data_IF_171655161843
#
_entry.id   IF_171655161843
#
_cell.length_a   1.000
_cell.length_b   1.000
_cell.length_c   1.000
_cell.angle_alpha   90.00
_cell.angle_beta   90.00
_cell.angle_gamma   90.00
#
_symmetry.space_group_name_H-M   'P 1'
#
loop_
_entity.id
_entity.type
_entity.pdbx_description
1 polymer ?
#
# COMPACT_ATOMS: atom_id res chain seq x y z
N UNK A 1 87.59 1.39 -6.67
CA UNK A 1 87.26 1.43 -4.58
C UNK A 1 86.11 2.98 -4.95
N UNK A 2 85.40 2.20 -3.75
CA UNK A 2 83.92 3.06 -3.69
C UNK A 2 82.62 1.99 -4.18
N UNK A 3 82.70 1.43 -3.15
CA UNK A 3 81.24 0.82 -2.52
C UNK A 3 79.93 1.31 -2.79
N UNK A 4 79.49 0.58 -3.68
CA UNK A 4 77.78 1.07 -4.12
C UNK A 4 77.07 0.39 -2.37
N UNK A 5 76.48 1.60 -1.65
CA UNK A 5 75.31 1.47 -0.40
C UNK A 5 73.72 1.91 -1.04
N UNK A 6 73.08 1.35 -1.00
CA UNK A 6 71.82 1.38 -1.18
C UNK A 6 70.48 0.75 -1.15
N UNK A 7 70.33 0.54 0.39
CA UNK A 7 69.03 -0.01 0.99
C UNK A 7 67.60 -0.70 0.39
N UNK A 8 67.41 -2.02 -0.06
CA UNK A 8 66.33 -1.89 -0.11
C UNK A 8 65.05 -1.72 0.56
N UNK A 9 64.17 -0.70 0.44
CA UNK A 9 62.38 -0.56 1.15
C UNK A 9 61.88 -1.51 1.10
N UNK A 10 61.31 -2.98 1.40
CA UNK A 10 60.12 -3.53 1.17
C UNK A 10 58.70 -3.25 1.67
N UNK A 11 58.19 -2.62 0.74
CA UNK A 11 56.70 -2.21 1.12
C UNK A 11 55.87 -3.48 1.13
N UNK A 12 55.72 -3.92 1.97
CA UNK A 12 54.35 -5.11 2.67
C UNK A 12 53.42 -3.92 2.31
N UNK A 13 52.56 -3.88 1.21
CA UNK A 13 51.80 -3.06 1.14
C UNK A 13 50.27 -4.70 1.59
N UNK A 14 49.60 -4.91 2.38
CA UNK A 14 48.47 -5.18 2.72
C UNK A 14 47.58 -4.56 1.91
N UNK A 15 46.96 -4.76 0.94
CA UNK A 15 45.64 -4.68 0.25
C UNK A 15 44.91 -5.42 1.37
N UNK A 16 44.46 -4.64 2.08
CA UNK A 16 43.03 -4.56 2.59
C UNK A 16 41.94 -4.14 1.38
N UNK A 17 41.47 -5.24 0.52
CA UNK A 17 40.43 -4.96 -0.11
C UNK A 17 39.22 -4.93 0.29
N UNK A 18 38.75 -3.85 0.92
CA UNK A 18 37.50 -4.07 1.62
C UNK A 18 36.63 -3.49 0.08
N UNK A 19 35.98 -4.98 -0.14
CA UNK A 19 34.83 -5.04 -0.70
C UNK A 19 33.93 -3.96 -0.48
N UNK A 20 33.64 -2.85 -1.76
CA UNK A 20 32.96 -2.12 -1.28
C UNK A 20 31.26 -2.62 -1.52
N UNK A 21 30.42 -2.94 -0.26
CA UNK A 21 29.13 -2.77 -0.25
C UNK A 21 28.28 -2.60 -1.00
N UNK A 22 27.80 -3.18 -2.00
CA UNK A 22 27.02 -2.83 -3.02
C UNK A 22 25.92 -2.79 -2.91
N UNK A 23 25.30 -2.36 -2.40
CA UNK A 23 24.04 -1.95 -2.17
C UNK A 23 22.98 -2.29 -2.98
N UNK A 24 21.91 -2.79 -2.74
CA UNK A 24 21.04 -3.07 -3.98
C UNK A 24 19.96 -1.86 -4.30
N UNK A 25 19.99 -1.42 -5.30
CA UNK A 25 19.69 -0.45 -5.89
C UNK A 25 18.13 -0.10 -5.40
N UNK A 26 17.76 1.50 -5.10
CA UNK A 26 17.06 2.15 -4.53
C UNK A 26 15.55 1.90 -5.26
N UNK A 27 14.59 2.20 -4.77
CA UNK A 27 13.05 2.48 -5.46
C UNK A 27 13.03 3.87 -5.08
N UNK A 28 12.44 5.20 -6.30
CA UNK A 28 12.79 6.04 -6.31
C UNK A 28 10.96 6.54 -6.18
N UNK A 29 9.77 5.65 -6.45
CA UNK A 29 8.80 6.20 -7.20
C UNK A 29 7.89 5.29 -5.69
N UNK A 30 6.63 6.44 -5.55
CA UNK A 30 5.82 5.81 -4.82
C UNK A 30 4.33 5.34 -5.46
N UNK A 31 4.68 5.56 -6.76
CA UNK A 31 3.35 5.10 -7.53
C UNK A 31 3.89 3.85 -8.42
N UNK A 32 3.41 2.89 -8.99
CA UNK A 32 4.14 2.20 -9.91
C UNK A 32 3.41 0.96 -10.49
N UNK A 33 3.30 0.96 -11.75
CA UNK A 33 2.61 0.01 -12.59
C UNK A 33 4.19 -0.86 -13.65
N UNK A 34 3.57 -2.04 -13.56
CA UNK A 34 4.50 -3.42 -13.97
C UNK A 34 3.64 -4.14 -14.09
N UNK A 35 4.50 -5.36 -15.40
CA UNK A 35 3.46 -6.16 -15.57
C UNK A 35 4.83 -8.02 -14.94
N UNK A 36 4.00 -9.07 -14.55
CA UNK A 36 4.82 -9.71 -13.55
C UNK A 36 4.26 -11.22 -14.25
N UNK A 37 5.14 -11.93 -14.46
CA UNK A 37 4.74 -13.69 -14.40
C UNK A 37 5.38 -14.34 -13.26
N UNK A 38 4.41 -15.11 -12.51
CA UNK A 38 4.60 -15.58 -11.32
C UNK A 38 4.60 -17.52 -12.04
N UNK A 39 5.66 -17.75 -11.56
CA UNK A 39 6.13 -18.99 -11.66
C UNK A 39 5.80 -19.75 -10.52
N UNK A 40 4.99 -20.81 -9.83
CA UNK A 40 4.93 -21.50 -8.16
C UNK A 40 5.35 -22.95 -8.39
N UNK A 41 6.48 -23.43 -8.07
CA UNK A 41 6.81 -24.53 -8.42
C UNK A 41 6.27 -25.22 -6.69
N UNK A 42 6.02 -26.22 -6.29
CA UNK A 42 5.85 -26.71 -5.10
C UNK A 42 5.36 -28.53 -5.10
N UNK A 43 6.52 -29.29 -4.89
CA UNK A 43 6.19 -30.82 -5.44
C UNK A 43 6.31 -30.38 -6.22
N UNK A 44 5.12 -32.06 -7.03
CA UNK A 44 4.72 -32.13 -8.70
C UNK A 44 3.97 -30.83 -9.23
N UNK A 45 3.16 -29.84 -8.54
CA UNK A 45 2.47 -28.48 -9.40
C UNK A 45 3.56 -27.45 -9.26
N UNK A 46 2.94 -27.25 -10.28
CA UNK A 46 3.61 -25.70 -11.24
C UNK A 46 2.62 -25.28 -11.80
N UNK A 47 2.74 -24.60 -11.23
CA UNK A 47 1.26 -23.26 -11.53
C UNK A 47 2.08 -21.74 -12.13
N UNK A 48 1.44 -21.38 -13.52
CA UNK A 48 1.83 -20.07 -13.94
C UNK A 48 0.76 -19.17 -13.93
N UNK A 49 1.21 -17.67 -13.58
CA UNK A 49 0.01 -16.76 -13.40
C UNK A 49 0.50 -15.38 -13.89
N UNK A 50 0.37 -14.65 -14.64
CA UNK A 50 0.60 -13.47 -15.12
C UNK A 50 -0.57 -12.62 -14.53
N UNK A 51 0.49 -11.27 -13.76
CA UNK A 51 0.07 -10.34 -13.44
C UNK A 51 0.20 -9.27 -13.95
N UNK A 52 -0.85 -8.01 -14.06
CA UNK A 52 -0.71 -6.40 -14.27
C UNK A 52 -0.77 -5.60 -12.92
N UNK A 53 -0.19 -5.04 -12.48
CA UNK A 53 0.06 -4.82 -11.29
C UNK A 53 -0.33 -3.12 -10.77
N UNK A 54 -0.72 -2.60 -10.56
CA UNK A 54 -0.55 -0.83 -10.29
C UNK A 54 -0.84 -0.83 -9.11
N UNK A 55 -0.08 0.05 -7.52
CA UNK A 55 -0.03 0.16 -6.62
C UNK A 55 0.47 1.85 -6.67
N UNK A 56 -0.64 2.26 -5.40
CA UNK A 56 0.20 3.68 -4.77
C UNK A 56 0.49 3.99 -3.63
N UNK A 57 1.27 4.05 -3.20
CA UNK A 57 1.56 4.42 -2.03
C UNK A 57 0.78 5.28 -1.21
N UNK A 58 0.99 6.36 -1.79
CA UNK A 58 0.38 7.62 -1.18
C UNK A 58 -1.23 7.61 -0.94
N UNK A 59 -1.66 6.78 -1.73
CA UNK A 59 -3.15 6.59 -1.53
C UNK A 59 -3.80 5.10 -0.93
N UNK A 60 -2.71 4.60 -0.44
CA UNK A 60 -2.89 3.37 0.18
C UNK A 60 -3.22 1.77 -1.00
N UNK A 61 -3.35 2.35 -2.28
CA UNK A 61 -3.97 1.75 -2.75
C UNK A 61 -3.27 0.77 -4.33
N UNK A 62 -3.80 -0.46 -4.04
CA UNK A 62 -2.91 -1.48 -5.43
C UNK A 62 -4.44 -2.37 -6.37
N UNK A 63 -4.21 -2.71 -7.28
CA UNK A 63 -4.87 -3.05 -8.27
C UNK A 63 -4.50 -4.27 -9.09
N UNK A 64 -4.50 -5.26 -8.88
CA UNK A 64 -4.29 -6.80 -9.15
C UNK A 64 -4.95 -7.35 -10.41
N UNK A 65 -4.33 -7.08 -11.47
CA UNK A 65 -5.31 -7.76 -12.62
C UNK A 65 -4.66 -9.03 -12.83
N UNK A 66 -4.88 -10.63 -12.58
CA UNK A 66 -4.14 -11.93 -12.66
C UNK A 66 -4.98 -12.51 -13.94
N UNK A 67 -4.06 -13.37 -14.90
CA UNK A 67 -4.74 -14.48 -15.84
C UNK A 67 -3.63 -15.33 -15.37
N UNK A 68 -4.98 -16.49 -14.88
CA UNK A 68 -4.34 -18.41 -14.60
C UNK A 68 -4.90 -18.72 -15.59
N UNK A 69 -3.97 -19.41 -16.47
CA UNK A 69 -4.99 -20.73 -17.17
C UNK A 69 -6.08 -20.57 -18.04
N UNK A 70 -6.07 -18.57 -18.71
CA UNK A 70 -7.55 -18.08 -19.14
C UNK A 70 -8.33 -17.66 -18.13
N UNK A 71 -8.03 -17.77 -16.93
CA UNK A 71 -8.85 -17.30 -15.74
C UNK A 71 -8.34 -16.08 -15.52
N UNK A 72 -9.46 -15.05 -15.77
CA UNK A 72 -8.88 -13.01 -15.50
C UNK A 72 -9.81 -13.12 -14.51
N UNK A 73 -8.95 -12.58 -13.22
CA UNK A 73 -9.90 -12.35 -11.48
C UNK A 73 -8.80 -10.50 -11.71
N UNK A 74 -9.60 -9.85 -10.84
CA UNK A 74 -8.95 -8.78 -10.50
C UNK A 74 -9.29 -8.30 -9.20
N UNK A 75 -8.25 -7.76 -8.17
CA UNK A 75 -8.41 -7.67 -7.00
C UNK A 75 -8.23 -6.22 -6.80
N UNK A 76 -8.76 -5.23 -6.02
CA UNK A 76 -8.48 -4.05 -5.73
C UNK A 76 -8.10 -3.84 -4.28
N UNK A 77 -7.10 -3.15 -3.59
CA UNK A 77 -7.01 -3.18 -2.25
C UNK A 77 -7.08 -1.87 -1.65
N UNK A 78 -7.88 -1.45 -1.11
CA UNK A 78 -7.77 -0.20 -0.42
C UNK A 78 -7.00 -0.05 1.00
N UNK A 79 -6.09 -0.27 0.97
CA UNK A 79 -5.61 -0.43 2.54
C UNK A 79 -6.00 1.23 3.56
N UNK A 80 -6.35 2.04 2.42
CA UNK A 80 -7.22 2.99 3.83
C UNK A 80 -7.87 2.94 4.29
N UNK A 81 -8.99 2.42 3.73
CA UNK A 81 -10.61 1.73 4.10
C UNK A 81 -10.26 0.10 4.68
N UNK A 82 -9.06 -0.61 4.68
CA UNK A 82 -8.65 -1.50 5.21
C UNK A 82 -9.77 -2.29 4.69
N UNK A 83 -10.44 -2.61 3.03
CA UNK A 83 -11.31 -3.24 2.61
C UNK A 83 -10.38 -4.05 1.12
N UNK A 84 -11.23 -4.93 0.42
CA UNK A 84 -10.48 -5.66 -0.91
C UNK A 84 -11.82 -6.25 -1.25
N UNK A 85 -11.67 -5.29 -2.76
CA UNK A 85 -12.44 -5.35 -3.99
C UNK A 85 -12.03 -6.78 -4.65
N UNK A 86 -13.39 -7.71 -4.75
CA UNK A 86 -12.88 -8.99 -5.43
C UNK A 86 -13.40 -8.49 -6.88
N UNK A 87 -13.09 -7.97 -7.94
CA UNK A 87 -14.09 -7.91 -9.80
C UNK A 87 -13.69 -9.13 -10.06
N UNK A 88 -14.91 -9.57 -10.64
CA UNK A 88 -15.08 -10.55 -11.99
C UNK A 88 -15.05 -9.98 -13.04
N UNK A 89 -15.44 -11.47 -14.30
CA UNK A 89 -15.19 -10.70 -15.22
C UNK A 89 -16.43 -10.07 -16.14
N UNK A 90 -17.81 -10.12 -14.94
CA UNK A 90 -19.10 -9.51 -15.75
C UNK A 90 -19.67 -8.31 -14.59
N UNK A 91 -18.30 -7.91 -14.03
CA UNK A 91 -18.41 -6.56 -12.93
C UNK A 91 -18.85 -6.47 -11.83
N UNK A 92 -19.60 -7.91 -11.83
CA UNK A 92 -19.90 -8.07 -10.19
C UNK A 92 -18.54 -8.11 -9.23
N UNK A 93 -18.53 -7.54 -8.50
CA UNK A 93 -17.71 -7.31 -7.21
C UNK A 93 -18.21 -8.24 -6.14
N UNK A 94 -17.26 -8.84 -5.31
CA UNK A 94 -17.19 -8.90 -4.04
C UNK A 94 -16.45 -7.99 -3.43
N UNK A 95 -16.60 -7.57 -1.45
CA UNK A 95 -16.13 -6.51 -0.76
C UNK A 95 -16.09 -7.91 0.10
N UNK A 96 -14.59 -7.08 0.80
CA UNK A 96 -14.14 -8.20 2.38
C UNK A 96 -13.57 -6.91 2.85
N UNK A 97 -13.16 -8.00 4.03
CA UNK A 97 -12.54 -6.79 5.48
C UNK A 97 -10.73 -7.71 4.75
N UNK A 98 -10.02 -6.60 4.75
CA UNK A 98 -8.10 -6.47 4.59
C UNK A 98 -7.91 -7.56 5.72
N UNK A 99 -6.77 -8.02 5.37
CA UNK A 99 -6.14 -8.83 6.19
C UNK A 99 -4.66 -8.65 6.20
N UNK A 100 -3.80 -8.74 7.58
CA UNK A 100 -2.29 -8.10 7.50
C UNK A 100 -1.56 -9.30 6.72
N UNK A 101 -2.16 -10.36 5.90
CA UNK A 101 -1.08 -10.82 4.83
C UNK A 101 -1.37 -9.58 3.12
N UNK A 102 -2.41 -8.55 3.05
CA UNK A 102 -2.49 -8.41 2.49
C UNK A 102 -0.94 -7.62 1.67
N UNK A 103 -0.82 -7.60 -0.05
CA UNK A 103 0.60 -7.42 -0.33
C UNK A 103 0.72 -5.88 -0.17
N UNK A 104 2.26 -5.84 -0.15
CA UNK A 104 2.80 -4.58 -0.33
C UNK A 104 2.84 -4.27 1.84
N UNK A 105 2.41 -4.89 2.46
CA UNK A 105 2.30 -4.51 3.88
C UNK A 105 3.91 -4.36 4.92
N UNK A 106 3.96 -3.83 5.73
CA UNK A 106 5.43 -4.12 6.68
C UNK A 106 4.31 -4.42 7.71
N UNK A 107 5.54 -5.08 8.71
CA UNK A 107 5.52 -5.41 10.43
C UNK A 107 4.14 -4.24 10.85
N UNK A 108 4.41 -3.27 10.30
CA UNK A 108 3.45 -2.26 11.27
C UNK A 108 1.84 -2.47 10.45
N UNK A 109 1.35 -2.99 9.53
CA UNK A 109 0.39 -2.90 8.77
C UNK A 109 0.43 -1.68 7.88
N UNK A 110 1.72 -1.19 7.31
CA UNK A 110 1.43 0.04 6.50
C UNK A 110 1.76 -0.25 5.08
N UNK A 111 1.10 -0.19 3.99
CA UNK A 111 1.28 -0.16 2.81
C UNK A 111 2.21 0.31 2.34
N UNK A 112 3.74 -0.59 1.62
CA UNK A 112 4.67 0.66 0.68
C UNK A 112 5.09 0.04 -0.03
N UNK A 113 4.89 0.81 -1.32
CA UNK A 113 5.36 -0.15 -2.84
C UNK A 113 7.05 -0.52 -2.42
N UNK A 114 7.73 -0.28 -1.54
CA UNK A 114 8.84 -1.18 -1.60
C UNK A 114 9.01 -2.30 -0.92
N UNK A 115 7.70 -2.73 -0.28
CA UNK A 115 7.70 -4.08 0.27
C UNK A 115 6.78 -5.11 -0.80
N UNK A 116 6.42 -4.88 -1.83
CA UNK A 116 5.77 -5.18 -2.88
C UNK A 116 7.56 -5.92 -3.60
N UNK A 117 8.13 -5.66 -3.65
CA UNK A 117 9.40 -5.98 -3.83
C UNK A 117 10.53 -6.78 -2.46
N UNK A 118 9.92 -6.81 -1.25
CA UNK A 118 11.01 -7.03 -0.23
C UNK A 118 11.84 -6.37 0.47
N UNK A 119 11.84 -5.18 0.11
CA UNK A 119 13.24 -4.37 0.46
C UNK A 119 13.15 -3.99 1.93
N UNK A 120 12.26 -5.12 2.73
CA UNK A 120 11.90 -4.91 4.41
C UNK A 120 12.84 -5.48 5.10
N UNK A 121 14.15 -6.61 4.20
CA UNK A 121 14.81 -7.55 4.33
C UNK A 121 16.22 -6.94 3.78
N UNK A 122 17.27 -7.22 4.56
CA UNK A 122 18.75 -6.96 4.61
C UNK A 122 18.94 -7.91 3.13
N UNK A 123 19.46 -7.30 2.05
CA UNK A 123 20.25 -7.82 0.95
C UNK A 123 21.55 -7.61 0.86
N UNK A 124 22.09 -8.64 0.50
CA UNK A 124 24.03 -9.16 0.26
C UNK A 124 24.05 -9.18 -1.72
N UNK A 125 24.96 -7.88 -1.89
CA UNK A 125 25.17 -8.82 -3.00
C UNK A 125 25.91 -10.07 -3.37
N UNK A 126 25.70 -10.66 -4.30
CA UNK A 126 26.06 -12.15 -4.76
C UNK A 126 27.10 -12.26 -6.03
N UNK A 127 26.89 -10.86 -6.65
CA UNK A 127 27.94 -11.17 -7.68
C UNK A 127 27.07 -11.11 -8.87
N UNK A 128 27.70 -11.05 -10.49
CA UNK A 128 26.77 -11.29 -11.29
C UNK A 128 26.56 -12.73 -12.16
N UNK A 129 25.72 -12.96 -12.79
CA UNK A 129 24.56 -14.25 -13.07
C UNK A 129 24.13 -14.20 -14.63
N UNK A 130 23.99 -15.10 -15.13
CA UNK A 130 23.61 -14.98 -16.77
C UNK A 130 22.20 -16.22 -16.25
N UNK A 131 20.79 -15.18 -16.64
CA UNK A 131 19.44 -15.90 -16.99
C UNK A 131 19.28 -16.56 -18.37
N UNK A 132 19.81 -17.87 -18.82
CA UNK A 132 20.23 -18.25 -19.74
C UNK A 132 18.32 -18.64 -20.24
N UNK A 133 17.55 -18.83 -19.51
CA UNK A 133 15.97 -18.45 -19.67
C UNK A 133 15.30 -17.50 -20.50
N UNK A 134 16.41 -16.35 -20.59
CA UNK A 134 16.21 -14.70 -20.43
C UNK A 134 16.95 -14.25 -21.74
N UNK A 135 17.12 -15.36 -22.55
CA UNK A 135 18.11 -14.61 -23.63
C UNK A 135 19.47 -14.53 -23.30
N UNK A 136 19.75 -15.15 -22.92
CA UNK A 136 21.46 -15.34 -21.89
C UNK A 136 21.54 -13.67 -21.26
N UNK A 137 20.55 -12.78 -20.39
CA UNK A 137 20.96 -11.55 -19.69
C UNK A 137 21.80 -11.60 -18.72
N UNK A 138 22.92 -11.04 -18.72
CA UNK A 138 23.94 -10.56 -17.84
C UNK A 138 22.82 -9.76 -16.68
N UNK A 139 22.91 -10.49 -15.63
CA UNK A 139 22.14 -9.67 -13.74
C UNK A 139 23.30 -9.57 -13.28
N UNK A 140 23.27 -8.61 -12.11
CA UNK A 140 23.35 -8.55 -10.87
C UNK A 140 22.16 -9.02 -9.83
N UNK A 141 23.29 -9.69 -9.32
CA UNK A 141 22.11 -10.28 -7.71
C UNK A 141 22.55 -10.08 -6.21
N UNK A 142 21.03 -9.80 -5.91
CA UNK A 142 21.12 -9.42 -4.56
C UNK A 142 20.51 -10.93 -3.37
N UNK A 143 20.95 -11.30 -2.45
CA UNK A 143 20.24 -12.40 -1.72
C UNK A 143 19.48 -11.73 -0.25
N UNK A 144 18.77 -12.04 0.23
CA UNK A 144 18.58 -12.59 1.72
C UNK A 144 17.94 -13.88 1.88
N UNK A 145 18.52 -14.04 3.26
CA UNK A 145 17.74 -15.07 3.82
C UNK A 145 17.41 -15.20 5.92
N UNK A 146 16.47 -15.60 5.59
CA UNK A 146 15.63 -15.65 6.14
C UNK A 146 15.53 -16.87 7.47
N UNK A 147 15.28 -17.00 8.71
CA UNK A 147 15.15 -18.60 9.17
C UNK A 147 13.54 -18.39 9.65
N UNK A 148 13.05 -18.96 10.14
CA UNK A 148 11.84 -19.71 10.97
C UNK A 148 10.73 -18.74 10.91
N UNK A 149 10.74 -18.14 9.43
CA UNK A 149 9.75 -17.13 8.71
C UNK A 149 8.42 -17.82 8.48
N UNK A 150 7.42 -16.76 8.34
CA UNK A 150 5.88 -17.05 8.12
C UNK A 150 5.86 -16.41 7.05
N UNK A 151 5.40 -16.93 5.59
CA UNK A 151 5.59 -16.36 4.11
C UNK A 151 4.27 -16.88 3.42
N UNK A 152 3.41 -16.29 3.07
CA UNK A 152 1.86 -16.52 2.69
C UNK A 152 1.18 -17.07 3.81
N UNK A 153 1.50 -17.24 4.90
CA UNK A 153 0.32 -18.00 5.67
C UNK A 153 1.18 -19.21 6.06
N UNK A 154 2.07 -19.30 5.47
CA UNK A 154 2.35 -20.90 5.95
C UNK A 154 4.52 -20.79 6.44
N UNK A 155 4.28 -21.47 7.97
CA UNK A 155 5.92 -21.44 8.40
C UNK A 155 6.87 -21.94 7.44
N UNK A 156 8.20 -21.51 7.78
CA UNK A 156 8.89 -22.24 6.46
C UNK A 156 10.16 -21.94 7.54
N UNK A 157 11.15 -22.69 7.49
CA UNK A 157 12.70 -23.09 8.57
C UNK A 157 13.66 -22.31 7.91
N UNK A 158 13.39 -22.07 7.11
CA UNK A 158 14.80 -21.34 5.63
C UNK A 158 13.68 -20.14 4.28
N UNK A 159 14.08 -19.23 4.05
CA UNK A 159 13.29 -18.69 2.62
C UNK A 159 14.55 -17.86 2.39
N UNK A 160 15.11 -18.09 0.96
CA UNK A 160 15.81 -17.42 0.50
C UNK A 160 15.44 -16.25 -0.74
N UNK A 161 15.70 -15.06 -0.56
CA UNK A 161 15.11 -14.29 -1.40
C UNK A 161 16.44 -13.67 -2.88
N UNK A 162 16.46 -13.98 -4.02
CA UNK A 162 17.00 -13.28 -4.63
C UNK A 162 16.86 -12.46 -5.91
N UNK A 163 17.12 -11.15 -5.40
CA UNK A 163 17.09 -10.48 -7.07
C UNK A 163 17.74 -10.10 -7.74
N UNK A 164 17.22 -9.90 -9.02
CA UNK A 164 18.69 -10.30 -9.97
C UNK A 164 18.11 -8.51 -10.87
N UNK A 165 19.35 -7.84 -10.74
CA UNK A 165 18.87 -6.65 -11.89
C UNK A 165 19.67 -6.31 -12.90
N UNK A 166 19.58 -5.89 -14.07
CA UNK A 166 20.07 -5.46 -15.29
C UNK A 166 20.51 -3.62 -14.70
N UNK A 167 22.05 -3.43 -15.49
CA UNK A 167 22.16 -1.80 -15.87
C UNK A 167 20.81 -1.30 -16.40
N UNK A 168 20.67 -0.11 -15.67
CA UNK A 168 19.71 0.90 -16.59
C UNK A 168 19.78 2.05 -16.33
N UNK A 169 20.53 2.77 -16.48
CA UNK A 169 20.87 4.60 -16.37
C UNK A 169 19.95 5.24 -16.61
N UNK A 170 19.10 5.11 -17.35
CA UNK A 170 17.36 5.86 -17.60
C UNK A 170 16.63 5.34 -16.83
N UNK A 171 16.47 3.98 -16.12
CA UNK A 171 15.03 3.56 -15.38
C UNK A 171 14.37 4.36 -14.06
N UNK A 172 13.62 4.93 -14.26
CA UNK A 172 12.73 5.89 -13.30
C UNK A 172 12.45 5.22 -11.77
N UNK A 173 12.28 3.95 -11.86
CA UNK A 173 11.57 3.29 -10.50
C UNK A 173 12.94 2.93 -9.78
N UNK A 174 13.99 2.43 -10.15
CA UNK A 174 14.71 1.67 -9.73
C UNK A 174 16.50 2.39 -9.73
N UNK A 175 16.94 2.86 -8.75
CA UNK A 175 18.13 3.53 -9.12
C UNK A 175 19.70 2.85 -9.94
N UNK A 176 19.57 3.38 -11.18
CA UNK A 176 20.31 3.12 -12.29
C UNK A 176 20.44 2.02 -12.71
N UNK A 177 19.29 0.67 -12.43
CA UNK A 177 18.80 -1.18 -12.31
C UNK A 177 17.61 -0.45 -12.80
N UNK A 178 17.23 -2.16 -13.40
CA UNK A 178 16.03 -2.38 -13.77
C UNK A 178 15.91 -3.67 -12.77
N UNK A 179 15.05 -4.07 -12.19
CA UNK A 179 14.33 -5.57 -11.10
C UNK A 179 13.71 -6.33 -12.38
N UNK A 180 14.71 -7.15 -13.04
CA UNK A 180 14.05 -8.27 -14.12
C UNK A 180 13.34 -9.45 -13.58
N UNK A 181 14.17 -10.00 -12.24
CA UNK A 181 13.28 -10.97 -11.54
C UNK A 181 13.61 -11.11 -10.50
N UNK A 182 12.41 -12.04 -9.04
CA UNK A 182 12.91 -12.19 -7.89
C UNK A 182 12.50 -13.95 -8.11
N UNK A 183 13.68 -14.41 -7.25
CA UNK A 183 13.32 -15.69 -7.01
C UNK A 183 13.12 -15.96 -5.48
N UNK A 184 12.14 -16.55 -5.10
CA UNK A 184 12.14 -17.15 -3.63
C UNK A 184 11.75 -18.28 -3.38
N UNK A 185 13.02 -18.88 -2.64
CA UNK A 185 13.01 -20.29 -2.26
C UNK A 185 12.52 -20.85 -1.04
N UNK A 186 11.89 -21.26 -0.61
CA UNK A 186 11.49 -22.09 0.62
C UNK A 186 11.56 -23.20 1.42
N UNK A 187 12.41 -23.11 2.19
CA UNK A 187 13.31 -25.07 2.52
C UNK A 187 12.32 -25.14 4.20
N UNK A 188 12.11 -26.66 4.49
CA UNK A 188 11.93 -27.37 5.94
C UNK A 188 13.03 -28.05 6.08
N UNK A 189 13.24 -27.79 7.21
CA UNK A 189 14.63 -28.85 7.79
C UNK A 189 14.56 -30.32 7.49
N UNK A 190 15.77 -30.98 7.47
CA UNK A 190 15.30 -32.37 6.75
C UNK A 190 15.73 -32.65 8.73
N UNK A 191 14.71 -33.36 9.51
CA UNK A 191 14.50 -33.61 10.89
C UNK A 191 15.24 -35.33 10.74
N UNK A 192 15.37 -35.67 9.47
CA UNK A 192 16.27 -37.67 9.61
C UNK A 192 17.68 -37.16 9.32
N UNK A 193 18.18 -36.12 9.49
CA UNK A 193 19.72 -35.68 9.49
C UNK A 193 20.20 -35.83 11.38
N UNK A 194 20.58 -36.70 11.50
CA UNK A 194 21.58 -36.99 12.34
C UNK A 194 22.36 -36.30 12.57
N UNK A 195 23.17 -35.31 12.30
CA UNK A 195 24.01 -34.77 11.76
C UNK A 195 24.49 -33.15 12.71
N UNK A 196 25.40 -32.68 13.28
CA UNK A 196 25.62 -31.50 13.53
C UNK A 196 24.94 -30.00 12.79
N UNK A 197 25.67 -30.41 10.83
CA UNK A 197 24.98 -29.62 10.25
C UNK A 197 23.62 -29.71 9.92
N UNK A 198 23.05 -29.02 9.70
CA UNK A 198 21.61 -28.55 9.33
C UNK A 198 21.22 -28.56 8.05
N UNK A 199 20.50 -29.63 7.54
CA UNK A 199 20.45 -29.81 5.95
C UNK A 199 18.81 -29.61 5.77
N UNK A 200 18.35 -28.78 4.67
CA UNK A 200 17.53 -28.13 4.06
C UNK A 200 17.04 -28.23 3.13
N UNK A 201 15.65 -28.43 2.85
CA UNK A 201 14.99 -29.50 1.61
C UNK A 201 14.15 -28.71 0.94
N UNK A 202 14.63 -28.08 -0.45
CA UNK A 202 13.54 -27.00 -0.46
C UNK A 202 11.56 -27.82 -1.09
N UNK A 203 11.05 -27.14 -0.68
CA UNK A 203 9.18 -27.16 -0.27
C UNK A 203 8.53 -26.66 -1.71
N UNK A 204 9.25 -25.14 -1.91
CA UNK A 204 8.54 -24.23 -2.45
C UNK A 204 9.47 -23.23 -3.41
N UNK A 205 9.11 -23.16 -4.62
CA UNK A 205 10.03 -21.93 -5.48
C UNK A 205 8.99 -21.19 -6.13
N UNK A 206 9.27 -19.91 -5.84
CA UNK A 206 8.49 -18.98 -6.64
C UNK A 206 9.34 -18.42 -7.54
N UNK A 207 9.35 -18.23 -9.01
CA UNK A 207 9.89 -16.90 -9.66
C UNK A 207 9.22 -16.30 -10.35
N UNK A 208 9.45 -14.89 -10.17
CA UNK A 208 8.65 -13.78 -10.58
C UNK A 208 9.29 -12.87 -11.40
N UNK A 209 9.01 -13.06 -12.86
CA UNK A 209 9.91 -12.11 -13.92
C UNK A 209 8.95 -10.84 -14.02
N UNK A 210 9.71 -9.52 -13.81
CA UNK A 210 9.08 -8.72 -14.37
C UNK A 210 9.34 -7.83 -15.37
N UNK A 211 8.58 -7.04 -16.14
CA UNK A 211 8.60 -6.33 -17.03
C UNK A 211 7.56 -5.01 -17.21
N UNK A 212 7.75 -4.22 -18.38
CA UNK A 212 7.58 -2.91 -18.62
C UNK A 212 6.94 -1.89 -16.95
N UNK A 213 7.54 -1.83 -16.38
CA UNK A 213 7.96 -0.73 -14.97
C UNK A 213 7.70 0.44 -15.80
N UNK A 214 6.79 1.30 -15.12
CA UNK A 214 6.31 2.51 -14.87
C UNK A 214 6.40 3.66 -13.71
N UNK A 215 6.41 4.58 -13.71
CA UNK A 215 5.93 5.02 -12.57
C UNK A 215 4.73 5.52 -13.56
N UNK A 216 3.68 5.42 -12.47
CA UNK A 216 2.32 6.00 -12.75
C UNK A 216 2.24 7.49 -12.08
N UNK A 217 2.56 8.11 -12.80
CA UNK A 217 2.95 9.54 -12.88
C UNK A 217 1.90 10.65 -12.44
N UNK A 218 0.68 10.00 -12.82
CA UNK A 218 -0.54 10.93 -12.81
C UNK A 218 -2.04 11.04 -12.45
N UNK A 219 -2.84 11.59 -12.15
CA UNK A 219 -4.20 11.22 -11.63
C UNK A 219 -5.36 10.99 -12.88
N UNK A 220 -5.08 11.01 -13.68
CA UNK A 220 -5.87 10.92 -15.14
C UNK A 220 -5.49 9.12 -15.34
N UNK A 221 -4.24 8.88 -14.76
CA UNK A 221 -3.98 7.21 -15.01
C UNK A 221 -4.53 6.37 -13.99
N UNK A 222 -4.22 7.64 -12.56
CA UNK A 222 -4.65 6.46 -11.16
C UNK A 222 -6.43 6.56 -10.95
N UNK A 223 -7.34 7.31 -11.65
CA UNK A 223 -8.74 6.92 -11.77
C UNK A 223 -9.41 5.82 -12.45
N UNK A 224 -8.33 6.15 -13.93
CA UNK A 224 -8.50 4.95 -14.97
C UNK A 224 -8.10 3.40 -14.26
N UNK A 225 -7.23 3.52 -13.11
CA UNK A 225 -6.83 1.57 -12.55
C UNK A 225 -7.30 1.78 -11.14
N UNK A 226 -8.32 2.98 -10.60
CA UNK A 226 -8.55 2.54 -9.26
C UNK A 226 -10.17 2.77 -9.23
N UNK A 227 -11.00 3.16 -9.96
CA UNK A 227 -12.33 3.51 -9.63
C UNK A 227 -13.26 2.34 -9.53
N UNK A 228 -14.10 2.18 -8.30
CA UNK A 228 -14.90 0.97 -8.69
C UNK A 228 -16.05 1.03 -9.34
N UNK A 229 -16.13 2.04 -10.46
CA UNK A 229 -17.09 2.08 -10.93
C UNK A 229 -17.95 0.86 -12.06
N UNK A 230 -16.76 0.04 -12.24
CA UNK A 230 -17.64 -1.35 -12.82
C UNK A 230 -18.14 -2.29 -11.51
N UNK A 231 -18.34 -1.95 -10.02
CA UNK A 231 -18.96 -2.66 -9.26
C UNK A 231 -20.58 -2.05 -9.27
N UNK A 232 -21.26 -2.53 -10.22
CA UNK A 232 -22.78 -1.65 -9.97
C UNK A 232 -23.63 -2.71 -8.85
N UNK A 233 -23.31 -3.61 -8.14
CA UNK A 233 -23.61 -4.68 -7.75
C UNK A 233 -23.33 -4.22 -5.95
N UNK A 234 -22.53 -3.36 -6.44
CA UNK A 234 -22.27 -2.76 -4.66
C UNK A 234 -22.54 -1.25 -4.93
N UNK A 235 -22.26 -0.75 -5.75
CA UNK A 235 -22.64 1.22 -5.38
C UNK A 235 -24.29 1.24 -6.66
N UNK A 236 -24.55 2.06 -5.97
CA UNK A 236 -25.54 2.81 -6.89
C UNK A 236 -25.47 3.48 -8.23
N UNK A 237 -26.25 3.70 -9.07
CA UNK A 237 -26.20 4.53 -10.32
C UNK A 237 -26.11 5.95 -9.87
N UNK A 238 -26.47 6.13 -8.63
CA UNK A 238 -26.18 8.03 -7.97
C UNK A 238 -24.80 8.12 -8.05
N UNK A 239 -24.27 9.52 -8.58
CA UNK A 239 -23.67 10.10 -8.68
C UNK A 239 -24.17 11.55 -8.57
N UNK A 240 -22.67 12.18 -8.07
CA UNK A 240 -23.12 14.00 -7.82
C UNK A 240 -21.57 14.37 -8.08
N UNK A 241 -21.63 15.60 -8.74
CA UNK A 241 -20.66 16.45 -9.37
C UNK A 241 -20.49 17.24 -8.69
N UNK A 242 -19.25 18.04 -8.16
CA UNK A 242 -19.20 19.34 -6.96
C UNK A 242 -18.08 19.88 -8.04
N UNK A 243 -18.43 21.20 -8.25
CA UNK A 243 -17.76 22.36 -8.83
C UNK A 243 -17.02 22.85 -7.81
N UNK A 244 -16.24 23.16 -8.03
CA UNK A 244 -14.64 23.64 -6.78
C UNK A 244 -14.07 24.64 -7.48
N UNK A 245 -14.28 26.59 -7.38
CA UNK A 245 -13.47 27.05 -7.25
C UNK A 245 -12.72 27.99 -6.57
N UNK A 246 -11.47 27.80 -6.94
CA UNK A 246 -10.20 28.05 -6.38
C UNK A 246 -9.88 29.55 -6.73
N UNK A 247 -9.10 30.35 -6.35
CA UNK A 247 -8.29 31.61 -6.45
C UNK A 247 -7.18 31.90 -5.90
N UNK A 248 -6.65 33.14 -6.12
CA UNK A 248 -5.28 32.95 -5.74
C UNK A 248 -5.54 33.81 -4.48
N UNK A 249 -4.57 33.44 -3.27
CA UNK A 249 -4.70 34.28 -2.01
C UNK A 249 -3.99 35.82 -2.06
N UNK A 250 -4.38 36.76 -1.62
CA UNK A 250 -4.22 38.24 -2.02
C UNK A 250 -2.52 38.45 -1.66
N UNK A 251 -1.89 37.27 -1.48
CA UNK A 251 -0.39 37.58 -1.05
C UNK A 251 0.53 36.34 -2.00
N UNK A 252 -0.03 35.98 -3.18
CA UNK A 252 0.63 35.19 -3.81
C UNK A 252 -0.42 35.87 -5.46
N UNK A 253 0.08 36.92 -5.77
CA UNK A 253 -0.21 37.39 -7.21
C UNK A 253 0.43 36.40 -8.06
N UNK A 254 -0.12 36.35 -8.92
CA UNK A 254 0.05 35.64 -10.62
C UNK A 254 -0.31 33.43 -10.16
N UNK A 255 -0.69 33.70 -9.05
CA UNK A 255 -0.63 32.00 -8.38
C UNK A 255 -1.94 31.12 -9.93
N UNK A 256 -2.61 31.78 -10.26
CA UNK A 256 -3.15 31.31 -11.36
C UNK A 256 -2.37 30.52 -12.65
N UNK A 257 -1.24 31.31 -13.05
CA UNK A 257 -0.17 30.88 -14.44
C UNK A 257 0.16 29.72 -13.63
N UNK A 258 0.97 30.10 -12.40
CA UNK A 258 1.28 28.95 -11.70
C UNK A 258 1.12 27.54 -12.05
N UNK A 259 -0.38 27.53 -11.05
CA UNK A 259 -1.16 26.29 -11.41
C UNK A 259 -0.83 25.84 -12.43
N UNK A 260 -1.49 26.32 -13.34
CA UNK A 260 -1.31 26.10 -15.55
C UNK A 260 0.17 25.30 -15.86
N UNK A 261 1.09 25.93 -15.31
CA UNK A 261 2.46 25.62 -15.55
C UNK A 261 2.58 24.39 -15.20
N UNK A 262 2.29 23.98 -13.88
CA UNK A 262 2.06 23.05 -12.79
C UNK A 262 0.95 21.92 -12.92
N UNK A 263 0.01 21.78 -13.55
CA UNK A 263 -1.40 21.59 -13.65
C UNK A 263 -0.90 20.01 -12.89
N UNK A 264 -0.48 18.91 -13.61
CA UNK A 264 -0.45 17.64 -12.95
C UNK A 264 0.25 17.60 -11.20
N UNK A 265 0.71 18.62 -10.80
CA UNK A 265 1.20 18.23 -9.52
C UNK A 265 0.02 19.43 -8.71
N UNK A 266 -0.17 20.38 -9.22
CA UNK A 266 -1.41 21.35 -8.96
C UNK A 266 -2.66 20.15 -8.83
N UNK A 267 -3.08 19.31 -9.89
CA UNK A 267 -4.07 18.50 -9.30
C UNK A 267 -4.00 17.41 -8.46
N UNK A 268 -2.39 17.24 -8.53
CA UNK A 268 -2.41 15.78 -7.57
C UNK A 268 -2.49 16.84 -6.01
N UNK A 269 -2.04 17.99 -5.91
CA UNK A 269 -2.01 18.48 -4.75
C UNK A 269 -3.57 18.48 -3.96
N UNK A 270 -4.29 19.55 -5.11
CA UNK A 270 -6.25 19.52 -5.16
C UNK A 270 -6.81 18.42 -4.63
N UNK A 271 -6.17 17.27 -5.11
CA UNK A 271 -6.78 15.67 -5.08
C UNK A 271 -6.47 15.90 -3.56
N UNK A 272 -5.67 15.66 -2.76
CA UNK A 272 -4.92 15.44 -1.43
C UNK A 272 -5.16 16.51 -0.64
N UNK A 273 -4.96 17.70 -0.90
CA UNK A 273 -4.90 18.87 0.62
C UNK A 273 -6.54 18.89 0.64
N UNK A 274 -7.50 18.70 -0.81
CA UNK A 274 -8.63 19.57 -0.69
C UNK A 274 -10.06 18.12 -0.55
N UNK A 275 -10.00 17.22 -1.84
CA UNK A 275 -10.86 16.17 -2.08
C UNK A 275 -10.54 14.67 -0.71
N UNK A 276 -9.33 14.28 -0.75
CA UNK A 276 -9.30 13.18 0.26
C UNK A 276 -8.74 13.88 1.29
N UNK A 277 -8.88 14.47 2.25
CA UNK A 277 -9.23 15.40 3.66
C UNK A 277 -10.14 15.22 3.84
N UNK A 278 -11.45 15.12 3.07
CA UNK A 278 -12.40 14.36 3.90
C UNK A 278 -12.68 13.19 3.73
N UNK A 279 -13.27 12.23 4.38
CA UNK A 279 -13.61 10.89 4.37
C UNK A 279 -14.27 9.94 3.11
N UNK A 280 -13.28 10.53 2.76
CA UNK A 280 -13.59 9.70 1.07
C UNK A 280 -13.08 8.89 0.28
N UNK A 281 -13.44 7.63 0.14
CA UNK A 281 -12.40 6.70 -0.57
C UNK A 281 -11.78 7.44 -2.27
N UNK A 282 -11.14 7.32 -2.43
CA UNK A 282 -10.25 7.55 -3.27
C UNK A 282 -10.90 6.98 -4.89
N UNK A 283 -11.43 5.89 -4.48
CA UNK A 283 -12.12 4.51 -5.42
C UNK A 283 -12.94 5.26 -5.73
N UNK A 284 -13.86 6.27 -5.12
CA UNK A 284 -15.12 6.85 -5.62
C UNK A 284 -15.02 7.93 -6.27
N UNK A 285 -14.11 8.85 -6.84
CA UNK A 285 -13.30 9.58 -7.70
C UNK A 285 -13.48 9.17 -8.93
N UNK A 286 -14.77 9.26 -9.81
CA UNK A 286 -14.91 8.60 -10.98
C UNK A 286 -14.13 9.57 -12.06
N UNK A 287 -14.31 10.78 -11.65
CA UNK A 287 -13.92 12.10 -12.66
C UNK A 287 -13.55 12.92 -12.18
N UNK A 288 -12.48 13.86 -12.85
CA UNK A 288 -12.46 15.17 -12.35
C UNK A 288 -11.50 16.16 -13.46
N UNK A 289 -12.59 17.13 -13.96
CA UNK A 289 -12.25 17.98 -15.01
C UNK A 289 -11.82 18.96 -14.33
N UNK A 290 -11.41 20.07 -14.79
CA UNK A 290 -10.69 21.21 -14.31
C UNK A 290 -10.62 21.89 -16.02
N UNK A 291 -11.33 23.52 -15.59
CA UNK A 291 -11.00 24.82 -16.94
C UNK A 291 -10.05 26.08 -15.28
N UNK A 292 -9.51 26.63 -16.79
CA UNK A 292 -8.77 27.95 -16.03
C UNK A 292 -9.61 29.41 -16.41
N UNK A 293 -10.11 30.14 -15.86
CA UNK A 293 -10.29 31.19 -16.66
C UNK A 293 -8.86 32.85 -15.69
N UNK A 294 -9.37 33.47 -16.12
CA UNK A 294 -8.16 34.79 -15.63
C UNK A 294 -8.58 34.66 -14.48
N UNK A 295 -9.26 34.26 -13.43
CA UNK A 295 -9.09 35.07 -12.13
C UNK A 295 -9.30 33.52 -11.02
N UNK A 296 -9.45 32.52 -12.06
CA UNK A 296 -10.30 31.63 -10.81
C UNK A 296 -9.44 30.58 -12.03
N UNK A 297 -9.25 28.83 -11.21
CA UNK A 297 -9.39 27.39 -11.29
C UNK A 297 -10.68 26.71 -10.93
N UNK A 298 -11.35 26.42 -12.03
CA UNK A 298 -12.69 25.57 -11.18
C UNK A 298 -12.20 23.85 -11.95
N UNK A 299 -12.88 23.05 -10.87
CA UNK A 299 -12.70 21.86 -10.58
C UNK A 299 -13.73 21.14 -10.50
N UNK A 300 -14.91 20.40 -11.70
CA UNK A 300 -15.39 19.38 -11.49
C UNK A 300 -15.06 18.02 -11.29
N UNK A 301 -15.44 17.74 -9.69
CA UNK A 301 -15.15 16.47 -9.49
C UNK A 301 -16.21 15.31 -9.17
N UNK A 302 -16.37 14.14 -9.63
CA UNK A 302 -17.81 13.43 -9.99
C UNK A 302 -17.12 12.56 -9.19
N UNK A 303 -18.60 12.17 -7.75
CA UNK A 303 -18.34 11.11 -6.91
C UNK A 303 -19.37 10.14 -7.24
N UNK A 304 -18.61 8.62 -7.03
CA UNK A 304 -19.68 7.41 -6.87
C UNK A 304 -20.15 7.54 -5.66
N UNK A 305 -21.47 6.73 -5.89
CA UNK A 305 -22.03 6.15 -4.49
C UNK A 305 -20.97 5.14 -3.42
N UNK A 306 -21.01 4.74 -2.66
CA UNK A 306 -20.16 4.54 -1.37
C UNK A 306 -21.07 2.79 -1.42
N UNK A 307 -19.87 1.89 -1.51
CA UNK A 307 -20.53 0.36 -0.55
C UNK A 307 -21.19 0.22 0.39
N UNK A 308 -22.04 -0.30 0.59
CA UNK A 308 -22.74 -0.58 1.87
C UNK A 308 -21.68 -1.51 3.19
N UNK A 309 -21.20 -0.90 3.67
CA UNK A 309 -19.27 -1.61 4.44
C UNK A 309 -20.52 -2.02 5.90
N UNK A 310 -21.34 -1.86 6.06
CA UNK A 310 -22.13 -2.35 7.36
C UNK A 310 -22.35 -4.28 7.44
N UNK A 311 -22.64 -4.39 6.08
CA UNK A 311 -22.53 -5.66 5.73
C UNK A 311 -20.89 -6.54 6.00
N UNK A 312 -20.16 -5.95 6.63
CA UNK A 312 -18.64 -6.51 6.44
C UNK A 312 -18.74 -6.66 8.17
N UNK A 313 -19.35 -5.66 8.75
CA UNK A 313 -18.94 -5.46 10.10
C UNK A 313 -19.81 -6.26 10.92
N UNK A 314 -19.50 -7.35 11.22
CA UNK A 314 -20.30 -8.47 11.61
C UNK A 314 -19.82 -9.40 12.63
N UNK A 315 -20.31 -9.06 14.03
CA UNK A 315 -19.50 -9.76 15.20
C UNK A 315 -18.98 -11.85 15.09
N UNK A 316 -17.84 -11.95 15.81
CA UNK A 316 -18.14 -13.60 15.58
C UNK A 316 -18.37 -13.77 17.28
N UNK A 317 -19.10 -14.66 17.75
CA UNK A 317 -19.44 -14.97 18.96
C UNK A 317 -18.66 -15.92 19.78
N UNK A 318 -17.97 -15.19 20.79
CA UNK A 318 -16.68 -16.14 21.25
C UNK A 318 -16.52 -15.90 22.76
N UNK A 319 -16.65 -17.67 23.39
CA UNK A 319 -16.08 -16.90 24.89
C UNK A 319 -14.61 -16.28 25.27
N UNK A 320 -15.17 -14.96 25.73
CA UNK A 320 -13.48 -14.29 25.63
C UNK A 320 -13.41 -14.29 27.18
N UNK A 321 -11.63 -14.54 26.80
CA UNK A 321 -11.31 -14.78 28.78
C UNK A 321 -11.23 -13.34 29.78
N UNK A 322 -11.10 -13.36 30.90
CA UNK A 322 -10.84 -12.39 31.93
C UNK A 322 -9.89 -11.75 31.80
N UNK A 323 -8.33 -12.33 30.62
CA UNK A 323 -6.97 -11.47 30.62
C UNK A 323 -7.33 -10.87 29.48
N UNK A 324 -8.50 -10.67 28.92
CA UNK A 324 -8.61 -10.14 27.67
C UNK A 324 -9.40 -8.68 28.14
N UNK A 325 -10.03 -8.77 28.99
CA UNK A 325 -10.82 -7.82 29.34
C UNK A 325 -10.07 -6.65 30.39
N UNK A 326 -9.00 -7.42 31.20
CA UNK A 326 -8.15 -6.40 31.90
C UNK A 326 -7.24 -5.52 30.71
N UNK A 327 -7.10 -6.05 29.32
CA UNK A 327 -6.28 -5.10 28.72
C UNK A 327 -6.89 -4.28 27.97
N UNK A 328 -8.70 -4.55 27.56
CA UNK A 328 -9.81 -4.23 27.22
C UNK A 328 -10.38 -2.40 27.60
N UNK A 329 -9.50 -1.69 26.54
CA UNK A 329 -10.53 -0.01 27.09
C UNK A 329 -11.47 -0.03 27.38
N UNK A 330 -12.19 0.24 28.50
CA UNK A 330 -13.55 0.19 28.19
C UNK A 330 -14.23 1.16 27.52
N UNK A 331 -15.77 1.66 26.77
CA UNK A 331 -15.90 2.99 26.35
C UNK A 331 -17.81 2.55 27.08
N UNK A 332 -18.37 3.74 26.83
CA UNK A 332 -19.98 4.13 27.41
C UNK A 332 -20.16 3.73 26.10
N UNK A 333 -21.61 2.61 26.40
CA UNK A 333 -22.53 2.04 25.43
C UNK A 333 -23.57 1.11 26.44
N UNK A 334 -24.92 1.15 25.85
CA UNK A 334 -25.81 0.84 26.66
C UNK A 334 -26.37 -0.55 25.81
N UNK A 335 -26.05 -0.79 24.15
CA UNK A 335 -26.36 -1.84 23.27
C UNK A 335 -25.35 -2.10 22.25
N UNK A 336 -25.42 -2.71 21.71
CA UNK A 336 -24.05 -3.06 20.97
C UNK A 336 -24.42 -2.33 19.55
N UNK A 337 -25.56 -1.68 19.16
CA UNK A 337 -25.24 -0.24 18.30
C UNK A 337 -24.36 0.90 18.50
N UNK A 338 -24.66 1.24 19.86
CA UNK A 338 -23.75 1.91 20.77
C UNK A 338 -22.66 2.25 20.77
N UNK A 339 -22.14 0.58 21.22
CA UNK A 339 -20.77 0.27 21.17
C UNK A 339 -20.36 0.60 19.83
N UNK A 340 -20.66 -0.26 18.60
CA UNK A 340 -20.22 0.32 17.63
C UNK A 340 -19.91 1.39 17.10
N UNK A 341 -21.05 2.54 17.71
CA UNK A 341 -20.87 3.72 17.23
C UNK A 341 -19.84 4.69 18.19
N UNK A 342 -19.05 3.96 19.17
CA UNK A 342 -18.82 5.02 19.91
C UNK A 342 -17.35 4.31 19.67
N UNK A 343 -17.36 3.06 19.55
CA UNK A 343 -16.05 2.59 18.32
C UNK A 343 -15.42 3.14 17.33
N UNK A 344 -16.39 3.54 16.69
CA UNK A 344 -15.90 4.73 15.26
C UNK A 344 -15.14 6.21 15.44
N UNK A 345 -15.64 6.89 16.66
CA UNK A 345 -15.68 8.04 17.19
C UNK A 345 -14.10 7.67 17.67
N UNK A 346 -12.94 6.53 17.55
CA UNK A 346 -11.81 6.68 17.81
C UNK A 346 -10.69 7.38 16.89
N UNK A 347 -10.11 8.19 17.35
CA UNK A 347 -9.23 8.83 16.57
C UNK A 347 -7.97 7.68 16.35
N UNK A 348 -7.92 6.77 17.59
CA UNK A 348 -6.40 5.51 17.07
C UNK A 348 -7.38 4.21 16.86
N UNK A 349 -6.51 4.02 15.37
CA UNK A 349 -7.51 2.35 15.38
C UNK A 349 -6.88 1.34 16.04
N UNK A 350 -7.79 0.37 16.60
CA UNK A 350 -7.38 -0.61 16.84
C UNK A 350 -8.16 -2.09 16.33
N UNK A 351 -7.74 -3.14 16.88
CA UNK A 351 -7.73 -4.94 16.46
C UNK A 351 -8.99 -4.95 16.67
N UNK A 352 -9.46 -4.84 17.57
CA UNK A 352 -10.61 -6.20 18.17
C UNK A 352 -11.64 -5.17 18.87
N UNK A 353 -12.44 -4.99 18.42
CA UNK A 353 -14.05 -4.44 19.56
C UNK A 353 -14.85 -5.71 20.19
N UNK A 354 -15.32 -5.31 21.03
CA UNK A 354 -16.05 -6.12 22.15
C UNK A 354 -16.97 -5.66 22.57
N UNK A 355 -17.91 -6.29 22.55
CA UNK A 355 -19.47 -5.96 23.28
C UNK A 355 -19.95 -7.49 23.91
N UNK A 356 -20.01 -7.14 25.23
CA UNK A 356 -20.64 -8.39 26.19
C UNK A 356 -22.22 -7.66 26.53
N UNK A 357 -22.87 -8.92 25.80
CA UNK A 357 -24.36 -8.48 26.04
C UNK A 357 -24.89 -8.58 27.66
N UNK A 358 -24.31 -9.50 28.73
CA UNK A 358 -24.43 -9.61 29.72
C UNK A 358 -24.82 -8.59 30.95
N UNK A 359 -23.61 -7.34 30.31
CA UNK A 359 -23.05 -6.20 31.75
C UNK A 359 -23.17 -5.12 30.52
N UNK A 360 -23.27 -5.29 29.07
CA UNK A 360 -23.55 -4.43 27.72
C UNK A 360 -22.25 -3.72 28.20
N UNK A 361 -21.12 -3.97 28.73
CA UNK A 361 -19.68 -3.89 28.51
C UNK A 361 -19.13 -3.50 26.86
N UNK A 362 -18.77 -2.95 26.82
CA UNK A 362 -18.23 -2.41 25.34
C UNK A 362 -16.70 -2.37 25.69
N UNK A 363 -16.11 -2.40 24.70
CA UNK A 363 -14.35 -2.14 24.85
C UNK A 363 -13.75 -2.41 23.72
N UNK A 364 -12.40 -1.98 23.82
CA UNK A 364 -11.74 -2.59 22.85
C UNK A 364 -9.97 -2.53 22.97
N UNK A 365 -9.32 -3.65 22.08
CA UNK A 365 -7.91 -3.70 22.32
C UNK A 365 -7.32 -3.17 20.89
N UNK A 366 -5.89 -2.44 20.93
CA UNK A 366 -5.43 -2.00 20.01
C UNK A 366 -4.61 -3.13 19.27
N UNK A 367 -4.17 -4.18 19.78
CA UNK A 367 -3.48 -5.29 18.71
C UNK A 367 -4.10 -6.61 19.41
N UNK A 368 -3.82 -7.13 18.20
CA UNK A 368 -4.66 -8.39 18.00
C UNK A 368 -3.84 -9.85 19.41
N UNK A 369 -2.51 -9.59 19.56
CA UNK A 369 -2.08 -10.62 20.61
C UNK A 369 -2.39 -9.80 21.93
N UNK A 370 -3.62 -9.28 22.56
CA UNK A 370 -3.63 -8.99 23.62
C UNK A 370 -5.08 -9.79 23.62
N UNK A 371 -5.92 -10.14 22.74
CA UNK A 371 -6.91 -10.75 22.11
C UNK A 371 -6.85 -12.56 22.78
N UNK A 372 -7.42 -12.78 23.48
CA UNK A 372 -7.18 -14.85 24.10
C UNK A 372 -8.75 -14.94 24.32
N UNK A 373 -8.96 -16.50 23.42
CA UNK A 373 -10.43 -16.94 24.10
C UNK A 373 -9.99 -17.87 25.40
N UNK A 374 -11.18 -18.32 25.69
CA UNK A 374 -11.52 -19.48 26.67
C UNK A 374 -12.26 -20.17 26.68
N UNK A 375 -12.20 -21.27 26.19
CA UNK A 375 -13.67 -22.08 26.27
C UNK A 375 -14.19 -22.96 27.45
N UNK A 376 -13.44 -22.60 28.29
CA UNK A 376 -14.05 -23.45 29.73
C UNK A 376 -14.67 -22.08 30.49
N UNK A 377 -13.91 -20.90 30.76
CA UNK A 377 -14.45 -20.30 31.49
C UNK A 377 -14.76 -18.57 31.25
N UNK A 378 -14.44 -18.84 29.79
CA UNK A 378 -14.99 -16.94 28.64
C UNK A 378 -16.17 -16.74 29.35
N UNK A 379 -16.22 -15.30 28.91
CA UNK A 379 -17.76 -14.99 29.23
C UNK A 379 -18.10 -14.32 27.37
N UNK A 380 -19.24 -15.26 27.52
CA UNK A 380 -19.71 -14.78 25.63
C UNK A 380 -19.67 -13.42 25.82
N UNK A 381 -19.37 -13.07 24.32
CA UNK A 381 -19.55 -11.55 23.84
C UNK A 381 -19.44 -11.62 22.26
N UNK A 382 -19.95 -10.73 21.75
CA UNK A 382 -19.60 -10.23 20.14
C UNK A 382 -18.28 -9.48 19.75
N UNK A 383 -17.74 -10.31 19.41
CA UNK A 383 -16.49 -9.82 19.09
C UNK A 383 -15.95 -9.25 17.35
N UNK A 384 -15.46 -7.93 17.19
CA UNK A 384 -15.08 -7.37 16.04
C UNK A 384 -13.92 -7.62 15.49
N UNK A 385 -13.22 -8.06 14.07
CA UNK A 385 -12.06 -8.45 13.95
C UNK A 385 -11.74 -7.61 12.87
N UNK A 386 -10.78 -5.88 13.40
CA UNK A 386 -10.42 -4.84 12.77
C UNK A 386 -8.73 -5.18 12.41
N UNK A 387 -8.00 -6.41 11.76
CA UNK A 387 -6.60 -6.42 11.11
C UNK A 387 -5.99 -5.14 11.26
N UNK A 388 -6.40 -4.18 10.29
CA UNK A 388 -6.03 -3.25 9.74
C UNK A 388 -6.00 -1.93 10.24
N UNK A 389 -7.15 -2.30 11.58
CA UNK A 389 -6.96 -1.20 12.97
C UNK A 389 -7.99 0.15 11.51
N UNK A 390 -8.63 -0.21 10.73
CA UNK A 390 -9.40 0.81 9.96
C UNK A 390 -11.14 1.30 10.33
N UNK A 391 -11.30 0.35 10.85
CA UNK A 391 -12.97 0.46 11.80
C UNK A 391 -13.51 1.91 11.53
N UNK A 392 -12.76 2.89 11.82
CA UNK A 392 -12.98 4.16 12.19
C UNK A 392 -13.10 4.86 10.81
N UNK A 393 -11.98 4.48 9.85
CA UNK A 393 -12.41 5.10 8.51
C UNK A 393 -13.50 4.52 7.73
N UNK A 394 -13.90 3.34 7.62
CA UNK A 394 -14.78 2.06 7.34
C UNK A 394 -16.10 2.74 7.47
N UNK A 395 -16.59 2.80 9.12
CA UNK A 395 -17.73 3.32 9.34
C UNK A 395 -17.77 4.83 9.39
N UNK A 396 -17.12 5.63 9.15
CA UNK A 396 -17.37 6.97 8.90
C UNK A 396 -16.91 7.85 7.47
N UNK A 397 -16.99 6.98 6.65
CA UNK A 397 -16.97 7.33 4.79
C UNK A 397 -18.00 8.12 4.52
N UNK A 398 -18.05 9.12 3.91
CA UNK A 398 -19.21 10.18 3.68
C UNK A 398 -20.05 10.11 2.52
N UNK A 399 -21.49 9.83 3.18
CA UNK A 399 -22.39 9.04 2.03
C UNK A 399 -22.63 10.58 0.74
N UNK A 400 -22.85 10.20 -0.03
CA UNK A 400 -22.90 11.11 -1.53
C UNK A 400 -24.07 12.14 -1.22
N UNK A 401 -25.13 12.22 -0.20
CA UNK A 401 -25.85 13.14 -0.04
C UNK A 401 -25.66 14.22 0.89
N UNK A 402 -24.32 13.95 1.65
CA UNK A 402 -24.08 14.77 3.04
C UNK A 402 -22.69 15.26 1.84
N UNK A 403 -21.97 15.21 1.10
CA UNK A 403 -20.97 15.72 0.20
C UNK A 403 -20.76 17.07 0.17
N UNK A 404 -21.82 17.81 -0.05
CA UNK A 404 -21.70 19.34 -0.40
C UNK A 404 -22.14 19.90 0.93
N UNK A 405 -22.51 19.84 1.56
CA UNK A 405 -22.73 20.12 3.03
C UNK A 405 -21.34 20.24 3.89
N UNK A 406 -20.62 18.79 3.91
CA UNK A 406 -19.20 18.49 4.27
C UNK A 406 -18.74 19.51 4.04
N UNK A 407 -18.29 19.92 2.73
CA UNK A 407 -17.23 20.25 2.08
C UNK A 407 -17.71 21.64 1.89
N UNK A 408 -18.93 22.45 2.42
CA UNK A 408 -18.96 23.72 2.66
C UNK A 408 -18.71 24.09 4.06
N UNK A 409 -18.68 23.46 4.69
CA UNK A 409 -18.74 23.72 6.61
C UNK A 409 -16.94 23.65 6.44
N UNK A 410 -15.96 23.03 5.32
CA UNK A 410 -14.76 22.93 5.63
C UNK A 410 -14.28 24.07 4.53
N UNK A 411 -15.31 24.74 3.74
CA UNK A 411 -14.63 26.11 2.49
C UNK A 411 -13.24 26.87 2.95
N UNK A 412 -13.26 26.90 4.10
CA UNK A 412 -12.20 27.79 4.78
C UNK A 412 -10.89 27.02 4.47
N UNK A 413 -10.61 26.12 3.60
CA UNK A 413 -9.05 25.25 3.78
C UNK A 413 -8.49 25.63 2.44
N UNK A 414 -7.37 26.12 2.04
CA UNK A 414 -6.70 26.61 1.38
C UNK A 414 -6.03 25.26 0.84
N UNK A 415 -5.64 25.29 -0.65
CA UNK A 415 -4.17 24.85 -1.23
C UNK A 415 -3.17 25.29 -0.67
N UNK A 416 -2.20 24.74 -1.02
CA UNK A 416 -0.42 25.04 -1.51
C UNK A 416 -0.02 24.20 -2.18
N UNK A 417 0.92 24.93 -3.54
CA UNK A 417 1.74 24.49 -4.29
C UNK A 417 2.83 24.93 -4.52
N UNK A 418 3.82 23.92 -3.95
CA UNK A 418 5.46 24.29 -4.37
C UNK A 418 5.54 24.93 -5.40
N UNK A 419 6.34 25.95 -5.35
CA UNK A 419 7.65 26.83 -6.51
C UNK A 419 8.72 25.66 -7.00
N UNK A 420 8.97 25.03 -7.45
CA UNK A 420 10.03 24.06 -8.07
C UNK A 420 11.32 25.36 -8.60
N UNK A 421 10.55 26.05 -9.40
CA UNK A 421 11.38 26.71 -9.92
C UNK A 421 12.33 28.35 -9.12
N UNK A 422 12.10 28.52 -8.20
CA UNK A 422 12.51 29.04 -7.21
C UNK A 422 13.68 28.47 -7.27
N UNK A 423 15.13 29.59 -7.02
CA UNK A 423 16.20 29.35 -7.23
C UNK A 423 16.56 30.15 -4.81
N UNK A 424 15.43 30.65 -4.93
CA UNK A 424 15.48 30.94 -3.53
C UNK A 424 15.90 29.68 -1.90
N UNK A 425 16.51 30.00 -1.29
CA UNK A 425 16.90 29.42 -0.34
C UNK A 425 15.73 28.81 0.75
N UNK A 426 14.72 29.43 0.58
CA UNK A 426 12.83 29.58 1.26
C UNK A 426 12.37 29.11 -0.06
N UNK A 427 11.87 28.04 -0.03
CA UNK A 427 10.86 28.05 -0.97
C UNK A 427 9.90 28.72 -1.46
N UNK A 428 9.65 29.52 -2.47
CA UNK A 428 8.24 30.60 -2.69
C UNK A 428 6.86 29.40 -2.35
N UNK A 429 5.83 29.17 -2.47
CA UNK A 429 4.67 28.79 -2.20
C UNK A 429 3.25 29.56 -2.70
N UNK A 430 2.77 28.70 -3.76
CA UNK A 430 1.56 29.67 -4.33
C UNK A 430 0.46 29.21 -3.12
N UNK A 431 -0.20 29.86 -2.95
CA UNK A 431 -1.58 29.75 -1.98
C UNK A 431 -2.75 30.14 -3.17
N UNK A 432 -4.00 28.90 -2.72
CA UNK A 432 -5.16 29.23 -3.37
C UNK A 432 -5.82 29.01 -2.56
N UNK A 433 -7.38 29.68 -2.29
CA UNK A 433 -8.10 29.71 -1.02
C UNK A 433 -9.65 29.21 -2.21
N UNK A 434 -10.37 28.05 -1.73
CA UNK A 434 -11.97 27.88 -2.64
C UNK A 434 -12.82 29.08 -1.85
N UNK A 435 -13.00 29.62 -3.13
CA UNK A 435 -14.50 30.77 -2.94
C UNK A 435 -15.67 30.16 -3.61
N UNK A 436 -15.28 29.02 -3.96
CA UNK A 436 -17.07 28.73 -4.23
C UNK A 436 -17.23 27.09 -4.01
N UNK A 437 -18.34 26.13 -3.95
CA UNK A 437 -18.40 25.01 -4.11
C UNK A 437 -19.69 24.90 -4.29
N UNK A 438 -20.22 24.32 -5.36
CA UNK A 438 -21.12 23.97 -5.79
C UNK A 438 -22.05 22.35 -6.50
N UNK A 439 -23.02 22.02 -6.59
CA UNK A 439 -23.50 20.82 -7.20
C UNK A 439 -23.70 21.19 -8.53
N UNK A 440 -23.79 20.39 -8.98
CA UNK A 440 -23.47 20.27 -10.88
C UNK A 440 -24.74 19.55 -10.86
N UNK A 441 -25.48 19.39 -11.69
CA UNK A 441 -26.47 18.33 -12.15
C UNK A 441 -26.72 18.03 -13.16
#
# INVERSE_FOLDING_TARGET
MLVKLSIALVVISTALMVEAVQLIPGIFVQNVHYLMTERITSGSNDTRTFHEITASQKNGLMRVKTSAQGVKSQTIYDNGLGVVFNVDKDGQCNVEMGNDNAPGKNYRGVFKVENLFFYDYDFEYKGTSTLEDRLKMQVKDWESVLFNVIFNGKKYDKLVITQSFIESPKDTVFDRHSLVRTVISAYELDKTSGSSEKKYNLVTKIVRDYMKFKSAETEYEFHEYFTIKECKNLISDKKVTLNFKLACEDYSPDCINAAKTHINEFREEFENQIILHERISPLRIDDMQYRFTDSAIEFDVTFLDKPNFDVLIKPENMLVSSETFLNAKARPASNEKECLDSLSRLLRGFSVGIYRPEDSFCGYLKEMKDFKTDNKSGQSSNVYIFPLKNFTFLKRELPLDTLLDTYLENKLRGLTLKDHESHSLVPKNNHYKITDIVAVN
#
